data_IF_925240928700
#
_entry.id   IF_925240928700
#
_cell.length_a   1.000
_cell.length_b   1.000
_cell.length_c   1.000
_cell.angle_alpha   90.00
_cell.angle_beta   90.00
_cell.angle_gamma   90.00
#
_symmetry.space_group_name_H-M   'P 1'
#
loop_
_entity.id
_entity.type
_entity.pdbx_description
1 polymer ?
#
# COMPACT_ATOMS: atom_id res chain seq x y z
N UNK A 1 7.33 -16.30 -7.42
CA UNK A 1 7.19 -14.75 -7.45
C UNK A 1 7.36 -14.41 -8.69
N UNK A 2 6.60 -13.52 -9.67
CA UNK A 2 6.86 -12.94 -10.25
C UNK A 2 7.82 -11.98 -10.11
N UNK A 3 8.86 -11.47 -11.17
CA UNK A 3 9.56 -10.36 -10.65
C UNK A 3 9.12 -9.41 -11.03
N UNK A 4 8.28 -8.93 -11.89
CA UNK A 4 7.74 -7.65 -12.71
C UNK A 4 6.89 -7.37 -11.62
N UNK A 5 6.10 -8.42 -11.21
CA UNK A 5 4.90 -7.76 -9.66
C UNK A 5 5.57 -7.39 -8.78
N UNK A 6 6.58 -7.91 -8.39
CA UNK A 6 7.27 -7.13 -7.31
C UNK A 6 8.02 -5.92 -7.55
N UNK A 7 8.36 -5.29 -8.67
CA UNK A 7 8.67 -3.80 -9.21
C UNK A 7 7.45 -2.81 -9.06
N UNK A 8 6.34 -4.07 -9.41
CA UNK A 8 5.00 -2.61 -9.76
C UNK A 8 4.57 -2.34 -8.29
N UNK A 9 4.65 -3.63 -7.10
CA UNK A 9 4.23 -3.48 -5.76
C UNK A 9 5.77 -2.13 -4.95
N UNK A 10 6.69 -2.73 -5.12
CA UNK A 10 7.60 -1.82 -4.72
C UNK A 10 6.76 -0.30 -5.21
N UNK A 11 6.81 0.02 -6.71
CA UNK A 11 6.48 1.38 -7.66
C UNK A 11 5.49 1.74 -6.40
N UNK A 12 4.38 1.00 -6.38
CA UNK A 12 2.95 1.45 -6.09
C UNK A 12 2.89 1.97 -4.97
N UNK A 13 4.25 1.51 -3.42
CA UNK A 13 4.38 2.16 -2.57
C UNK A 13 5.56 3.48 -2.17
N UNK A 14 6.49 3.07 -3.54
CA UNK A 14 7.43 4.19 -3.85
C UNK A 14 6.38 5.60 -4.39
N UNK A 15 5.54 5.80 -5.28
CA UNK A 15 4.18 6.38 -5.24
C UNK A 15 3.54 7.28 -4.03
N UNK A 16 2.78 5.85 -3.65
CA UNK A 16 2.66 6.30 -2.32
C UNK A 16 3.40 7.61 -1.22
N UNK A 17 4.58 6.65 -0.57
CA UNK A 17 5.37 7.64 -0.06
C UNK A 17 6.28 8.98 -0.45
N UNK A 18 5.96 9.00 -1.68
CA UNK A 18 5.92 10.46 -2.73
C UNK A 18 4.96 11.45 -2.69
N UNK A 19 3.59 11.19 -2.22
CA UNK A 19 2.37 12.03 -2.55
C UNK A 19 2.64 13.58 -1.90
N UNK A 20 3.46 13.59 -0.58
CA UNK A 20 4.07 14.76 -0.32
C UNK A 20 5.17 15.89 -0.73
N UNK A 21 6.05 14.80 -1.91
CA UNK A 21 7.26 15.58 -2.33
C UNK A 21 8.89 15.00 -1.89
N UNK A 22 8.47 13.83 -0.38
CA UNK A 22 9.42 13.76 0.62
C UNK A 22 9.20 11.93 0.68
N UNK A 23 10.07 11.28 0.74
CA UNK A 23 10.37 9.81 1.27
C UNK A 23 10.98 9.87 2.39
N UNK A 24 10.31 10.18 3.82
CA UNK A 24 11.33 9.97 5.27
C UNK A 24 12.17 8.60 5.24
N UNK A 25 12.71 8.78 5.86
CA UNK A 25 13.53 7.77 6.48
C UNK A 25 13.06 6.53 6.59
N UNK A 26 12.01 6.59 7.51
CA UNK A 26 11.33 5.51 8.26
C UNK A 26 10.23 4.67 7.27
N UNK A 27 9.27 5.48 6.34
CA UNK A 27 8.98 4.68 5.20
C UNK A 27 10.12 4.29 4.35
N UNK A 28 11.09 4.65 3.54
CA UNK A 28 12.09 4.32 3.17
C UNK A 28 12.80 2.98 3.47
N UNK A 29 12.90 2.98 5.09
CA UNK A 29 12.82 1.33 5.77
C UNK A 29 12.03 0.49 5.71
N UNK A 30 11.04 1.42 5.91
CA UNK A 30 9.59 -0.10 5.25
C UNK A 30 9.70 -0.05 4.15
N UNK A 31 9.79 0.48 2.89
CA UNK A 31 9.52 -0.02 1.32
C UNK A 31 11.19 -1.09 1.44
N UNK A 32 12.04 -0.90 2.36
CA UNK A 32 13.14 -1.82 2.06
C UNK A 32 12.96 -2.93 3.00
N UNK A 33 12.19 -2.88 3.64
CA UNK A 33 11.95 -4.45 4.60
C UNK A 33 11.05 -5.14 3.39
N UNK A 34 10.15 -4.26 3.00
CA UNK A 34 9.21 -5.33 2.09
C UNK A 34 9.72 -5.95 0.73
N UNK A 35 10.75 -4.83 -0.08
CA UNK A 35 11.57 -5.22 -0.91
C UNK A 35 12.27 -6.75 -1.06
N UNK A 36 12.96 -6.35 0.49
CA UNK A 36 14.08 -8.24 1.03
C UNK A 36 12.79 -9.34 0.86
N UNK A 37 12.12 -9.20 2.00
CA UNK A 37 10.91 -10.41 1.48
C UNK A 37 10.42 -10.88 0.37
N UNK A 38 10.76 -9.87 -1.10
CA UNK A 38 10.33 -9.83 -2.34
C UNK A 38 11.69 -10.39 -3.17
N UNK A 39 12.50 -10.22 -2.37
CA UNK A 39 13.83 -10.31 -3.29
C UNK A 39 14.09 -9.51 -4.22
N UNK A 40 13.90 -8.12 -4.23
CA UNK A 40 13.84 -6.94 -4.80
C UNK A 40 15.18 -6.22 -4.48
N UNK A 41 16.27 -6.00 -4.38
CA UNK A 41 17.63 -5.76 -3.97
C UNK A 41 17.13 -3.89 -3.83
N UNK A 42 17.81 -3.39 -3.08
CA UNK A 42 18.49 -1.97 -2.32
C UNK A 42 18.07 -1.63 -3.34
N UNK A 43 19.50 -1.34 -4.81
CA UNK A 43 20.15 -0.97 -5.77
C UNK A 43 18.67 -1.02 -6.57
N UNK A 44 17.41 -1.88 -6.38
CA UNK A 44 16.54 -1.92 -7.83
C UNK A 44 15.40 -1.11 -6.99
N UNK A 45 15.27 -1.05 -5.93
CA UNK A 45 14.47 -0.58 -4.94
C UNK A 45 15.29 0.94 -5.23
N UNK A 46 16.54 1.64 -5.15
CA UNK A 46 16.79 3.02 -5.39
C UNK A 46 16.38 3.31 -6.73
N UNK A 47 16.76 2.50 -7.99
CA UNK A 47 15.93 2.60 -9.62
C UNK A 47 14.83 3.00 -9.25
N UNK A 48 13.49 2.55 -8.88
CA UNK A 48 12.27 2.60 -8.85
C UNK A 48 11.84 3.83 -7.93
N UNK A 49 12.70 4.50 -7.23
CA UNK A 49 12.41 5.18 -6.33
C UNK A 49 12.61 6.58 -7.38
N UNK A 50 13.75 6.67 -8.54
CA UNK A 50 13.91 7.54 -9.61
C UNK A 50 12.87 7.32 -10.68
N UNK A 51 12.62 6.26 -10.83
CA UNK A 51 11.67 5.79 -12.49
C UNK A 51 10.46 4.67 -12.26
N UNK A 52 9.35 5.20 -11.25
CA UNK A 52 8.70 4.07 -10.72
C UNK A 52 8.12 3.19 -12.12
N UNK A 53 7.59 2.41 -11.78
CA UNK A 53 6.65 1.17 -12.60
C UNK A 53 5.52 1.45 -12.70
N UNK A 54 4.30 1.30 -13.56
CA UNK A 54 3.33 1.42 -13.67
C UNK A 54 2.63 -0.03 -12.64
N UNK A 55 1.40 0.52 -11.85
CA UNK A 55 0.86 -0.47 -11.53
C UNK A 55 0.07 -2.08 -12.21
N UNK A 56 0.49 -2.77 -11.66
CA UNK A 56 0.38 -4.28 -12.56
C UNK A 56 -1.47 -4.68 -11.92
N UNK A 57 -2.14 -5.09 -13.07
CA UNK A 57 -3.19 -5.88 -12.60
C UNK A 57 -3.24 -6.82 -11.36
N UNK A 58 -3.97 -7.15 -10.64
CA UNK A 58 -4.34 -8.20 -9.72
C UNK A 58 -5.51 -9.13 -9.75
N UNK A 59 -5.17 -10.06 -10.36
CA UNK A 59 -6.15 -11.03 -10.38
C UNK A 59 -7.13 -11.16 -9.26
N UNK A 60 -6.23 -11.89 -8.32
CA UNK A 60 -7.06 -12.72 -7.37
C UNK A 60 -7.47 -11.55 -6.35
N UNK A 61 -8.63 -11.54 -5.31
CA UNK A 61 -9.07 -11.01 -4.39
C UNK A 61 -8.35 -10.73 -3.27
N UNK A 62 -7.42 -11.70 -2.97
CA UNK A 62 -6.38 -11.91 -1.96
C UNK A 62 -5.30 -10.94 -2.29
N UNK A 63 -4.85 -11.24 -3.70
CA UNK A 63 -3.84 -10.33 -4.10
C UNK A 63 -3.88 -8.78 -3.52
N UNK A 64 -5.75 -8.35 -4.63
CA UNK A 64 -5.54 -6.92 -3.59
C UNK A 64 -5.89 -6.53 -2.93
N UNK A 65 -6.37 -7.33 -1.82
CA UNK A 65 -6.73 -6.84 -0.21
C UNK A 65 -5.21 -6.89 0.29
N UNK A 66 -4.33 -7.86 -0.10
CA UNK A 66 -2.72 -7.83 0.28
C UNK A 66 -1.92 -6.70 0.12
N UNK A 67 -2.22 -6.30 -1.71
CA UNK A 67 -1.48 -5.41 -1.52
C UNK A 67 -2.09 -4.14 -1.10
N UNK A 68 -3.39 -3.96 -0.94
CA UNK A 68 -3.57 -2.44 -0.18
C UNK A 68 -3.44 -2.65 1.04
N UNK A 69 -3.52 -3.39 1.80
CA UNK A 69 -3.28 -3.36 3.22
C UNK A 69 -1.80 -3.00 3.36
N UNK A 70 -0.55 -3.15 2.49
CA UNK A 70 0.44 -3.12 2.51
C UNK A 70 1.33 -1.46 2.27
N UNK A 71 -0.09 -1.17 1.02
CA UNK A 71 -0.03 0.66 1.14
C UNK A 71 -0.39 1.10 2.62
N UNK A 72 -1.83 0.59 3.50
CA UNK A 72 -1.83 1.03 4.56
C UNK A 72 -0.91 1.01 5.47
N UNK A 73 -0.38 0.31 5.78
CA UNK A 73 1.00 -0.11 6.71
C UNK A 73 1.91 1.07 6.08
N UNK A 74 1.91 1.07 5.19
CA UNK A 74 3.26 2.28 4.84
C UNK A 74 2.73 3.92 5.38
N UNK A 75 1.69 4.09 5.03
CA UNK A 75 0.83 5.25 5.34
C UNK A 75 0.80 5.39 6.93
N UNK A 76 1.08 4.36 7.34
CA UNK A 76 0.84 4.56 8.91
C UNK A 76 2.77 4.57 9.60
N UNK A 77 3.40 4.32 8.59
CA UNK A 77 4.82 4.48 9.44
C UNK A 77 5.12 5.82 10.50
N UNK A 78 5.04 6.82 9.66
CA UNK A 78 5.16 8.26 10.35
C UNK A 78 3.64 8.30 11.37
N UNK A 79 2.93 7.90 11.83
CA UNK A 79 1.73 8.52 12.40
C UNK A 79 0.75 9.93 11.91
N UNK A 80 1.53 10.03 10.95
CA UNK A 80 0.94 11.79 10.30
C UNK A 80 0.41 11.27 8.91
N UNK A 81 -0.41 10.03 8.37
CA UNK A 81 -1.40 10.01 7.51
C UNK A 81 -1.52 11.28 7.15
N UNK A 82 -1.09 12.11 5.87
CA UNK A 82 -1.14 13.54 5.18
C UNK A 82 -2.67 13.13 4.17
N UNK A 83 -3.35 13.99 4.19
CA UNK A 83 -4.73 13.95 3.54
C UNK A 83 -4.12 13.69 1.41
N UNK A 84 -2.89 14.26 1.47
CA UNK A 84 -2.78 13.99 -0.29
C UNK A 84 -2.61 11.94 -0.04
N UNK A 85 -1.84 11.71 0.93
CA UNK A 85 -1.95 10.27 0.43
C UNK A 85 -3.18 9.42 1.07
N UNK A 86 -3.92 9.73 1.94
CA UNK A 86 -5.11 8.89 1.91
C UNK A 86 -5.45 9.14 0.58
N UNK A 87 -5.80 10.65 -0.65
CA UNK A 87 -6.21 10.49 -1.25
C UNK A 87 -5.26 9.66 -2.36
N UNK A 88 -4.02 9.57 -2.32
CA UNK A 88 -3.35 8.39 -3.64
C UNK A 88 -3.84 7.27 -3.02
N UNK A 89 -4.12 6.89 -1.84
CA UNK A 89 -4.37 5.28 -1.35
C UNK A 89 -5.83 4.92 -1.72
N UNK A 90 -6.57 6.06 -1.46
CA UNK A 90 -8.17 6.04 -2.32
C UNK A 90 -7.83 5.77 -3.68
N UNK A 91 -7.12 6.19 -4.61
CA UNK A 91 -7.00 6.14 -6.30
C UNK A 91 -6.35 5.07 -6.22
N UNK A 92 -5.44 4.07 -5.47
CA UNK A 92 -4.69 2.83 -5.62
C UNK A 92 -6.00 2.04 -5.47
N UNK A 93 -6.74 1.73 -3.94
CA UNK A 93 -7.77 1.00 -4.02
C UNK A 93 -8.84 0.78 -4.90
N UNK A 94 -8.93 2.13 -5.76
CA UNK A 94 -10.50 2.16 -7.28
C UNK A 94 -9.73 0.96 -8.37
N UNK A 95 -8.08 1.92 -8.12
CA UNK A 95 -7.03 0.74 -9.41
C UNK A 95 -7.18 -0.16 -9.33
N UNK A 96 -7.24 -0.98 -8.03
CA UNK A 96 -6.99 -2.44 -7.36
C UNK A 96 -8.73 -3.56 -7.54
N UNK A 97 -9.61 -2.29 -7.77
CA UNK A 97 -10.83 -2.37 -8.11
C UNK A 97 -11.66 -3.31 -6.70
N UNK A 98 -11.08 -2.10 -5.66
CA UNK A 98 -11.65 -2.40 -4.07
C UNK A 98 -12.84 -1.21 -4.37
N UNK A 99 -14.20 -1.72 -3.79
CA UNK A 99 -15.35 -0.94 -3.54
C UNK A 99 -14.88 0.16 -2.97
N UNK A 100 -15.55 1.91 -3.29
CA UNK A 100 -15.36 3.04 -2.39
C UNK A 100 -15.47 2.75 -0.93
N UNK A 101 -16.78 2.02 -0.70
CA UNK A 101 -17.11 2.12 0.38
C UNK A 101 -16.62 0.63 1.36
N UNK A 102 -15.82 0.13 0.83
CA UNK A 102 -15.08 -0.90 1.65
C UNK A 102 -13.24 -0.05 1.76
N UNK A 103 -13.26 0.96 1.07
CA UNK A 103 -11.86 2.09 1.23
C UNK A 103 -12.39 2.31 2.70
N UNK A 104 -13.18 3.22 2.20
CA UNK A 104 -13.64 4.52 3.26
C UNK A 104 -14.32 3.86 4.49
N UNK A 105 -14.36 2.34 4.49
CA UNK A 105 -14.76 1.56 6.02
C UNK A 105 -13.17 1.29 6.31
N UNK A 106 -12.54 0.84 5.76
CA UNK A 106 -11.40 0.61 6.07
C UNK A 106 -10.64 2.22 6.76
N UNK A 107 -10.50 3.14 6.31
CA UNK A 107 -9.80 4.27 6.17
C UNK A 107 -10.54 4.72 7.35
N UNK A 108 -11.67 4.70 8.16
CA UNK A 108 -12.89 5.21 9.33
C UNK A 108 -11.93 3.91 10.46
N UNK A 109 -11.94 2.81 10.28
CA UNK A 109 -11.29 1.52 10.89
C UNK A 109 -10.03 1.85 11.38
N UNK A 110 -9.09 2.24 10.41
CA UNK A 110 -7.44 2.83 10.86
C UNK A 110 -7.45 3.56 12.17
N UNK A 111 -8.58 4.55 12.11
CA UNK A 111 -8.19 5.94 12.52
C UNK A 111 -8.56 5.31 13.54
N UNK A 112 -9.50 4.38 14.19
CA UNK A 112 -9.89 3.97 15.52
C UNK A 112 -8.44 3.01 16.33
N UNK A 113 -7.62 2.75 15.61
CA UNK A 113 -6.47 2.21 16.07
C UNK A 113 -5.25 3.27 16.85
N UNK A 114 -4.75 3.10 17.91
CA UNK A 114 -3.77 3.53 18.43
C UNK A 114 -2.47 3.93 17.17
N UNK A 115 -2.02 2.74 16.66
CA UNK A 115 -1.28 2.83 15.55
C UNK A 115 -1.31 2.85 14.14
N UNK A 116 -2.90 3.05 14.45
CA UNK A 116 -3.62 3.09 13.03
C UNK A 116 -3.58 1.65 11.86
N UNK A 117 -3.04 0.54 12.83
CA UNK A 117 -2.63 -0.21 12.15
C UNK A 117 -3.82 -1.64 12.37
N UNK A 118 -4.99 -1.26 10.84
CA UNK A 118 -5.94 -2.50 11.58
C UNK A 118 -5.13 -4.12 11.31
N UNK A 119 -5.80 -4.60 11.88
CA UNK A 119 -5.34 -6.28 11.87
C UNK A 119 -5.92 -6.71 10.12
N UNK A 120 -5.04 -7.59 10.48
CA UNK A 120 -5.44 -8.23 8.72
C UNK A 120 -6.23 -9.07 8.99
N UNK A 121 -7.22 -9.31 9.87
CA UNK A 121 -8.50 -10.35 9.71
C UNK A 121 -9.64 -9.07 9.79
N UNK A 122 -9.35 -8.25 10.33
CA UNK A 122 -10.24 -7.40 10.40
C UNK A 122 -11.09 -6.32 8.67
N UNK A 123 -9.14 -6.42 7.90
CA UNK A 123 -9.43 -6.27 6.41
C UNK A 123 -10.06 -7.16 5.75
N UNK A 124 -9.97 -8.39 6.18
CA UNK A 124 -10.53 -9.65 5.44
C UNK A 124 -12.10 -9.81 5.42
N UNK A 125 -12.47 -9.23 6.84
CA UNK A 125 -13.96 -9.89 7.66
C UNK A 125 -14.56 -8.07 7.00
N UNK A 126 -13.97 -7.12 6.44
CA UNK A 126 -14.85 -5.72 5.60
C UNK A 126 -14.31 -5.90 4.43
N UNK A 127 -13.40 -6.96 3.03
CA UNK A 127 -13.43 -6.96 1.85
C UNK A 127 -15.13 -8.11 1.88
N UNK A 128 -14.87 -9.58 3.08
CA UNK A 128 -15.83 -9.89 2.38
C UNK A 128 -17.32 -9.60 2.69
N UNK A 129 -17.30 -8.77 3.69
CA UNK A 129 -18.78 -7.85 3.55
C UNK A 129 -19.49 -6.98 2.39
N UNK A 130 -18.35 -6.80 1.88
CA UNK A 130 -18.34 -5.84 0.42
C UNK A 130 -18.31 -6.44 -0.98
N UNK A 131 -17.65 -7.93 -0.61
CA UNK A 131 -17.65 -8.70 -1.98
C UNK A 131 -18.72 -9.60 -2.33
N UNK A 132 -19.31 -10.23 -1.48
CA UNK A 132 -20.37 -11.07 -1.06
C UNK A 132 -21.53 -9.95 -1.69
#
# INVERSE_FOLDING_TARGET
MDKAKNHALISDLVILAKADDKIVASEYDFILRIADRMKVSKEEVDQLIENPLPSLPLVSEIERITHFHKLILLMNVDWEAHDKEVEVLRNFGLKLGIRPAAIDRILVRTQQYENRVIPSEELIQIFQTYYN
#
